data_IF_275055159894
#
_entry.id   IF_275055159894
#
_cell.length_a   1.000
_cell.length_b   1.000
_cell.length_c   1.000
_cell.angle_alpha   90.00
_cell.angle_beta   90.00
_cell.angle_gamma   90.00
#
_symmetry.space_group_name_H-M   'P 1'
#
loop_
_entity.id
_entity.type
_entity.pdbx_description
1 polymer ?
#
# COMPACT_ATOMS: atom_id res chain seq x y z
N UNK A 1 -3.49 19.78 -39.39
CA UNK A 1 -4.83 19.49 -39.04
C UNK A 1 -5.30 19.75 -37.36
N UNK A 2 -5.71 20.85 -36.73
CA UNK A 2 -5.83 21.04 -35.78
C UNK A 2 -6.98 20.20 -35.37
N UNK A 3 -6.54 18.93 -34.71
CA UNK A 3 -7.82 17.75 -34.23
C UNK A 3 -8.64 19.13 -32.96
N UNK A 4 -9.58 19.32 -33.33
CA UNK A 4 -10.66 20.26 -33.16
C UNK A 4 -11.48 19.12 -31.81
N UNK A 5 -10.80 18.86 -30.85
CA UNK A 5 -11.35 17.90 -29.67
C UNK A 5 -12.84 18.86 -29.09
N UNK A 6 -13.57 17.40 -29.44
CA UNK A 6 -14.71 18.06 -28.68
C UNK A 6 -14.92 18.04 -27.26
N UNK A 7 -15.48 19.72 -27.09
CA UNK A 7 -15.93 19.80 -25.67
C UNK A 7 -16.30 19.49 -25.05
N UNK A 8 -17.24 18.08 -25.37
CA UNK A 8 -17.83 17.13 -24.13
C UNK A 8 -17.32 15.74 -24.50
N UNK A 9 -15.70 15.42 -25.40
CA UNK A 9 -14.51 14.62 -24.66
C UNK A 9 -13.58 15.07 -24.07
N UNK A 10 -13.32 16.55 -23.88
CA UNK A 10 -12.16 16.90 -23.07
C UNK A 10 -12.71 17.23 -21.64
N UNK A 11 -13.91 17.52 -21.71
CA UNK A 11 -14.93 17.21 -20.15
C UNK A 11 -14.96 16.26 -19.29
N UNK A 12 -15.31 15.17 -20.37
CA UNK A 12 -14.97 13.92 -19.89
C UNK A 12 -13.78 13.36 -19.66
N UNK A 13 -12.84 13.81 -20.19
CA UNK A 13 -11.14 13.53 -20.07
C UNK A 13 -10.50 14.17 -18.78
N UNK A 14 -11.60 15.64 -18.74
CA UNK A 14 -10.96 16.27 -17.15
C UNK A 14 -10.58 15.51 -15.96
N UNK A 15 -9.56 16.41 -15.20
CA UNK A 15 -9.55 15.67 -14.13
C UNK A 15 -9.21 16.43 -12.84
N UNK A 16 -9.60 16.27 -11.26
CA UNK A 16 -9.25 17.18 -10.50
C UNK A 16 -7.92 17.96 -10.18
N UNK A 17 -7.82 18.75 -9.90
CA UNK A 17 -6.75 19.65 -9.59
C UNK A 17 -5.53 18.93 -8.95
N UNK A 18 -6.23 18.26 -7.63
CA UNK A 18 -5.51 17.32 -6.75
C UNK A 18 -5.46 16.14 -7.32
N UNK A 19 -5.95 15.44 -8.18
CA UNK A 19 -5.58 14.48 -8.74
C UNK A 19 -4.61 14.67 -9.88
N UNK A 20 -4.48 15.29 -10.52
CA UNK A 20 -3.13 16.11 -11.55
C UNK A 20 -2.40 15.97 -10.85
N UNK A 21 -1.90 16.83 -9.58
CA UNK A 21 -0.95 16.99 -8.66
C UNK A 21 -0.14 16.22 -8.45
N UNK A 22 -1.38 15.32 -8.11
CA UNK A 22 -1.14 14.11 -7.03
C UNK A 22 -0.14 12.83 -7.76
N UNK A 23 -0.93 12.80 -9.20
CA UNK A 23 -0.56 11.15 -9.74
C UNK A 23 0.79 11.34 -10.18
N UNK A 24 2.17 12.13 -10.29
CA UNK A 24 3.09 11.38 -10.50
C UNK A 24 3.59 10.98 -9.39
N UNK A 25 3.05 11.22 -8.10
CA UNK A 25 3.95 10.98 -6.86
C UNK A 25 2.80 9.63 -6.62
N UNK A 26 2.03 9.49 -6.54
CA UNK A 26 1.41 8.05 -6.61
C UNK A 26 1.69 6.82 -7.21
N UNK A 27 1.98 7.28 -8.58
CA UNK A 27 2.81 6.51 -9.53
C UNK A 27 4.07 5.77 -8.79
N UNK A 28 4.73 6.93 -8.40
CA UNK A 28 6.02 6.27 -8.26
C UNK A 28 5.90 5.51 -7.06
N UNK A 29 5.21 6.10 -5.73
CA UNK A 29 4.37 5.48 -4.31
C UNK A 29 4.39 3.99 -4.88
N UNK A 30 3.37 3.85 -5.87
CA UNK A 30 2.91 2.26 -6.80
C UNK A 30 4.31 1.58 -7.07
N UNK A 31 5.27 2.35 -7.82
CA UNK A 31 6.47 1.71 -8.49
C UNK A 31 7.35 1.14 -7.13
N UNK A 32 7.23 2.09 -6.34
CA UNK A 32 8.44 1.91 -4.89
C UNK A 32 7.56 0.46 -4.50
N UNK A 33 6.01 0.01 -4.35
CA UNK A 33 5.54 -1.03 -3.47
C UNK A 33 6.00 -2.01 -4.43
N UNK A 34 5.69 -1.81 -5.89
CA UNK A 34 5.76 -3.22 -6.67
C UNK A 34 7.04 -3.85 -6.78
N UNK A 35 7.96 -2.86 -7.13
CA UNK A 35 9.22 -3.14 -7.41
C UNK A 35 9.44 -3.11 -8.52
N UNK A 36 10.47 -4.43 -8.59
CA UNK A 36 10.69 -5.15 -9.86
C UNK A 36 10.85 -4.49 -11.01
N UNK A 37 10.86 -4.93 -12.50
CA UNK A 37 10.76 -4.18 -13.85
C UNK A 37 10.01 -2.89 -14.05
N UNK A 38 8.78 -2.60 -13.01
CA UNK A 38 8.26 -1.60 -12.74
C UNK A 38 8.66 -0.34 -12.72
N UNK A 39 9.86 -0.46 -11.46
CA UNK A 39 10.50 0.46 -10.79
C UNK A 39 11.67 0.54 -11.81
N UNK A 40 12.02 -0.32 -12.15
CA UNK A 40 13.36 -0.37 -13.28
C UNK A 40 13.08 0.50 -14.20
N UNK A 41 11.71 0.58 -14.66
CA UNK A 41 11.54 1.09 -15.71
C UNK A 41 10.87 2.40 -15.91
N UNK A 42 10.61 3.17 -14.31
CA UNK A 42 10.09 3.96 -14.38
C UNK A 42 11.15 5.23 -13.87
N UNK A 43 12.73 5.01 -14.41
CA UNK A 43 13.30 5.83 -14.53
C UNK A 43 14.09 6.63 -13.43
N UNK A 44 14.14 5.66 -11.82
CA UNK A 44 14.62 6.03 -10.73
C UNK A 44 16.01 6.26 -10.80
N UNK A 45 16.66 5.48 -11.65
CA UNK A 45 18.33 5.49 -11.46
C UNK A 45 18.61 7.20 -12.04
N UNK A 46 19.60 7.39 -11.38
CA UNK A 46 20.42 8.56 -12.04
C UNK A 46 20.99 8.49 -12.94
N UNK A 47 20.91 8.81 -14.22
CA UNK A 47 21.73 8.76 -15.48
C UNK A 47 23.36 9.49 -14.78
N UNK A 48 23.97 9.22 -15.88
CA UNK A 48 25.60 9.46 -15.89
C UNK A 48 26.03 10.78 -17.29
N UNK A 49 26.23 11.86 -17.07
CA UNK A 49 26.00 12.65 -17.94
C UNK A 49 26.93 12.20 -19.41
N UNK A 50 27.80 11.14 -19.10
CA UNK A 50 28.54 10.48 -20.53
C UNK A 50 28.21 9.28 -20.95
N UNK A 51 26.80 8.95 -19.96
CA UNK A 51 26.57 7.08 -20.00
C UNK A 51 25.97 7.07 -21.58
N UNK A 52 25.77 6.35 -22.47
CA UNK A 52 24.67 5.98 -23.20
C UNK A 52 23.52 5.20 -22.92
N UNK A 53 22.72 4.94 -23.77
CA UNK A 53 21.63 4.78 -23.41
C UNK A 53 21.59 3.11 -23.33
N UNK A 54 22.58 2.35 -23.58
CA UNK A 54 22.97 1.43 -23.58
C UNK A 54 23.52 0.63 -22.48
N UNK A 55 24.53 1.54 -21.95
CA UNK A 55 25.01 1.23 -20.45
C UNK A 55 24.12 1.94 -19.48
N UNK A 56 23.20 2.87 -19.54
CA UNK A 56 22.20 3.16 -18.80
C UNK A 56 21.13 2.16 -18.55
N UNK A 57 20.94 1.69 -19.11
CA UNK A 57 20.24 0.34 -19.72
C UNK A 57 20.61 -0.91 -18.96
N UNK A 58 21.93 -1.24 -19.12
CA UNK A 58 22.64 -2.46 -18.76
C UNK A 58 22.58 -1.79 -17.14
N UNK A 59 22.75 -1.09 -16.77
CA UNK A 59 23.50 -0.95 -15.60
C UNK A 59 22.06 -0.71 -14.45
N UNK A 60 20.77 -0.39 -14.91
CA UNK A 60 19.80 -0.39 -14.36
C UNK A 60 19.38 -1.80 -14.39
N UNK A 61 19.17 -2.52 -15.16
CA UNK A 61 19.40 -4.19 -14.77
C UNK A 61 19.84 -4.83 -13.97
N UNK A 62 20.96 -4.94 -13.88
CA UNK A 62 22.01 -5.36 -12.73
C UNK A 62 21.59 -5.10 -11.50
N UNK A 63 21.95 -3.49 -11.21
CA UNK A 63 21.44 -2.87 -9.84
C UNK A 63 20.17 -3.65 -9.40
N UNK A 64 20.22 -4.13 -7.72
CA UNK A 64 19.77 -4.62 -6.94
C UNK A 64 18.83 -3.72 -6.68
N UNK A 65 17.15 -3.80 -6.17
CA UNK A 65 16.47 -3.42 -5.64
C UNK A 65 16.00 -3.70 -4.26
N UNK A 66 16.67 -3.22 -3.16
CA UNK A 66 16.12 -3.19 -2.12
C UNK A 66 14.59 -2.58 -1.42
N UNK A 67 13.68 -3.39 -1.64
CA UNK A 67 12.43 -3.30 -2.00
C UNK A 67 11.67 -2.80 -0.24
N UNK A 68 11.83 -2.17 0.64
CA UNK A 68 12.07 -1.20 1.62
C UNK A 68 10.45 -1.12 2.08
N UNK A 69 9.77 0.02 0.73
CA UNK A 69 8.49 0.57 1.21
C UNK A 69 7.33 -1.13 1.20
N UNK A 70 7.58 -1.85 0.22
CA UNK A 70 6.47 -3.11 0.38
C UNK A 70 7.26 -3.99 1.44
N UNK A 71 8.38 -4.06 2.50
CA UNK A 71 8.51 -4.62 3.67
C UNK A 71 8.03 -4.24 4.85
N UNK A 72 7.71 -2.42 4.79
CA UNK A 72 6.89 -2.03 5.99
C UNK A 72 5.30 -1.66 5.70
N UNK A 73 4.93 -2.10 4.43
CA UNK A 73 3.90 -2.41 4.09
C UNK A 73 3.39 -3.87 4.57
N UNK A 74 4.26 -4.91 4.65
CA UNK A 74 3.81 -6.22 4.57
C UNK A 74 4.11 -6.06 6.36
N UNK A 75 4.68 -5.81 6.77
CA UNK A 75 4.71 -5.69 8.43
C UNK A 75 3.54 -5.04 9.09
N UNK A 76 2.72 -3.71 8.77
CA UNK A 76 1.73 -3.35 9.34
C UNK A 76 0.86 -4.32 9.01
N UNK A 77 0.54 -4.49 7.66
CA UNK A 77 -0.62 -5.31 7.43
C UNK A 77 -0.77 -6.84 7.89
N UNK A 78 0.20 -7.50 7.96
CA UNK A 78 0.32 -8.67 8.95
C UNK A 78 0.21 -8.31 10.25
N UNK A 79 0.33 -7.32 11.47
CA UNK A 79 0.15 -6.91 12.49
C UNK A 79 -2.02 -6.67 12.67
N UNK A 80 -2.26 -5.55 11.79
CA UNK A 80 -3.16 -5.20 11.25
C UNK A 80 -4.10 -6.61 11.65
N UNK A 81 -4.34 -7.54 10.48
CA UNK A 81 -5.20 -8.33 10.18
C UNK A 81 -4.47 -9.83 10.71
N UNK A 82 -3.33 -9.94 11.66
CA UNK A 82 -3.35 -10.71 12.69
C UNK A 82 -4.98 -11.67 13.38
N UNK A 83 -5.59 -10.65 13.84
CA UNK A 83 -6.75 -11.09 14.27
C UNK A 83 -8.05 -10.38 13.52
N UNK A 84 -9.08 -11.45 13.38
CA UNK A 84 -9.97 -11.18 12.35
C UNK A 84 -10.70 -9.44 13.00
N UNK A 85 -11.59 -8.76 11.99
CA UNK A 85 -12.45 -7.59 12.96
C UNK A 85 -13.77 -8.39 13.79
N UNK A 86 -14.15 -8.04 14.64
CA UNK A 86 -15.28 -8.49 15.50
C UNK A 86 -16.57 -8.00 14.52
N UNK A 87 -17.37 -8.34 14.06
CA UNK A 87 -18.47 -8.38 13.77
C UNK A 87 -19.88 -8.48 14.31
N UNK A 88 -20.32 -7.57 14.48
CA UNK A 88 -21.90 -7.78 15.44
C UNK A 88 -23.13 -7.14 14.37
N UNK A 89 -23.89 -7.95 13.45
CA UNK A 89 -24.98 -7.95 12.49
C UNK A 89 -26.15 -7.12 13.10
N UNK A 90 -26.50 -7.63 14.23
CA UNK A 90 -27.68 -7.32 14.88
C UNK A 90 -28.89 -7.92 13.50
N UNK A 91 -29.77 -6.80 13.29
CA UNK A 91 -30.57 -7.13 12.86
C UNK A 91 -30.44 -7.53 11.10
N UNK A 92 -29.35 -7.61 10.74
CA UNK A 92 -28.80 -8.29 9.41
C UNK A 92 -28.28 -9.74 9.39
N UNK A 93 -28.34 -10.08 10.69
CA UNK A 93 -27.93 -11.84 10.39
C UNK A 93 -28.89 -12.68 9.98
N UNK A 94 -30.25 -12.17 9.73
CA UNK A 94 -31.34 -12.38 9.12
C UNK A 94 -31.00 -12.23 7.59
N UNK A 95 -30.12 -11.58 6.88
CA UNK A 95 -30.04 -10.89 5.58
C UNK A 95 -29.76 -11.93 5.04
N UNK A 96 -30.73 -12.36 3.51
CA UNK A 96 -30.46 -13.71 3.34
C UNK A 96 -29.09 -13.87 2.08
N UNK A 97 -28.21 -12.49 1.43
CA UNK A 97 -27.47 -12.60 0.94
C UNK A 97 -26.44 -11.89 1.76
N UNK A 98 -26.42 -11.79 2.77
CA UNK A 98 -25.23 -11.52 3.87
C UNK A 98 -24.16 -12.29 3.44
N UNK A 99 -24.63 -13.47 3.64
CA UNK A 99 -23.10 -14.92 3.89
C UNK A 99 -22.77 -14.75 2.72
N UNK A 100 -23.55 -14.99 1.56
CA UNK A 100 -22.33 -14.68 0.12
C UNK A 100 -21.85 -13.10 -0.16
N UNK A 101 -22.08 -12.36 0.19
CA UNK A 101 -21.32 -11.11 0.63
C UNK A 101 -19.91 -11.18 1.46
N UNK A 102 -19.96 -11.90 2.56
CA UNK A 102 -19.25 -12.27 3.03
C UNK A 102 -17.84 -13.18 2.61
N UNK A 103 -18.55 -14.53 1.96
CA UNK A 103 -17.43 -14.84 1.25
C UNK A 103 -16.85 -14.73 0.09
N UNK A 104 -17.65 -13.85 -0.71
CA UNK A 104 -17.28 -13.22 -2.01
C UNK A 104 -18.44 -11.99 -2.24
N UNK A 105 -17.07 -10.84 -2.00
CA UNK A 105 -17.80 -9.47 -1.90
C UNK A 105 -17.59 -8.70 -3.17
N UNK A 106 -17.07 -9.33 -4.35
CA UNK A 106 -16.50 -8.18 -5.36
C UNK A 106 -16.86 -9.27 -6.66
N UNK A 107 -17.76 -10.28 -6.36
CA UNK A 107 -17.76 -11.27 -7.66
C UNK A 107 -16.57 -12.14 -7.94
N UNK A 108 -15.49 -11.87 -7.82
CA UNK A 108 -14.40 -12.34 -7.83
C UNK A 108 -13.73 -13.80 -7.26
N UNK A 109 -14.51 -14.03 -5.97
CA UNK A 109 -14.32 -14.92 -4.93
C UNK A 109 -13.27 -14.52 -3.91
N UNK A 110 -13.75 -13.08 -3.54
CA UNK A 110 -12.67 -13.16 -2.55
C UNK A 110 -13.35 -12.27 -1.53
N UNK A 111 -13.27 -12.55 -0.14
CA UNK A 111 -13.77 -12.53 0.95
C UNK A 111 -13.41 -11.12 1.49
N UNK A 112 -14.82 -10.41 1.94
CA UNK A 112 -14.90 -9.24 2.77
C UNK A 112 -13.53 -8.64 3.33
N UNK A 113 -13.09 -9.89 4.77
CA UNK A 113 -11.35 -9.75 4.88
C UNK A 113 -10.51 -9.61 4.37
N UNK A 114 -10.71 -10.52 3.17
CA UNK A 114 -9.34 -10.28 2.11
C UNK A 114 -9.11 -8.95 1.28
N UNK A 115 -10.85 -8.36 0.86
CA UNK A 115 -10.90 -7.06 -0.24
C UNK A 115 -10.67 -5.74 1.25
N UNK A 116 -10.92 -6.07 2.22
CA UNK A 116 -10.87 -4.70 3.60
C UNK A 116 -9.15 -5.07 3.45
N UNK A 117 -8.66 -5.98 3.57
CA UNK A 117 -6.92 -5.75 3.98
C UNK A 117 -6.21 -5.57 2.30
N UNK A 118 -6.39 -5.89 1.37
CA UNK A 118 -6.51 -5.16 -0.04
C UNK A 118 -6.33 -3.48 -0.12
N UNK A 119 -7.77 -3.23 0.64
CA UNK A 119 -7.82 -1.69 0.42
C UNK A 119 -7.19 -0.97 1.54
N UNK A 120 -6.70 -1.83 2.55
CA UNK A 120 -5.73 -1.46 3.71
C UNK A 120 -4.10 -1.23 2.66
N UNK A 121 -3.59 -2.24 2.37
CA UNK A 121 -2.56 -1.89 1.19
C UNK A 121 -2.63 -1.24 0.21
N UNK A 122 -3.82 -0.63 -0.42
CA UNK A 122 -3.57 0.46 -1.48
C UNK A 122 -3.67 1.97 -0.40
N UNK A 123 -4.18 1.98 0.85
CA UNK A 123 -4.25 2.69 1.70
C UNK A 123 -3.05 3.23 2.15
N UNK A 124 -2.33 2.20 2.69
CA UNK A 124 -1.02 2.41 2.98
C UNK A 124 -0.10 2.97 1.51
N UNK A 125 0.15 2.84 0.13
CA UNK A 125 0.72 3.05 -0.76
C UNK A 125 0.36 4.75 -0.91
N UNK A 126 -0.80 4.99 -0.98
CA UNK A 126 -1.15 5.97 -2.10
C UNK A 126 -1.37 7.01 -0.67
N UNK A 127 -2.06 6.66 0.64
CA UNK A 127 -2.56 7.43 1.42
C UNK A 127 -4.21 7.10 1.50
N UNK A 128 -4.69 6.93 0.55
CA UNK A 128 -6.07 6.26 0.82
C UNK A 128 -6.65 5.32 -0.24
N UNK A 129 -7.59 4.68 -0.18
CA UNK A 129 -8.03 4.14 -1.39
C UNK A 129 -9.67 4.27 -1.51
N UNK A 130 -10.52 3.66 -2.66
CA UNK A 130 -12.15 4.35 -2.84
C UNK A 130 -12.29 2.70 -2.75
N UNK A 131 -13.88 2.75 -2.05
CA UNK A 131 -14.40 1.34 -2.35
C UNK A 131 -15.96 2.01 -2.31
N UNK A 132 -16.06 1.54 -3.82
CA UNK A 132 -17.31 1.76 -4.74
C UNK A 132 -18.45 0.35 -4.62
N UNK A 133 -19.57 0.43 -3.62
CA UNK A 133 -20.65 -0.57 -4.11
C UNK A 133 -21.84 -0.37 -5.15
N UNK A 134 -22.35 -1.14 -6.02
CA UNK A 134 -23.12 -1.34 -7.09
C UNK A 134 -23.62 -2.70 -6.62
N UNK A 135 -24.88 -2.47 -7.01
CA UNK A 135 -26.02 -3.52 -7.16
C UNK A 135 -26.29 -3.47 -8.61
N UNK A 136 -26.47 -4.94 -9.43
CA UNK A 136 -26.75 -5.22 -10.95
C UNK A 136 -28.33 -4.87 -10.79
N UNK A 137 -28.71 -4.28 -11.90
CA UNK A 137 -29.98 -3.75 -12.32
C UNK A 137 -30.13 -5.15 -12.88
N UNK A 138 -30.71 -6.13 -12.79
CA UNK A 138 -31.31 -7.65 -13.79
C UNK A 138 -32.75 -7.53 -13.97
N UNK A 139 -33.69 -6.38 -13.78
CA UNK A 139 -35.01 -5.83 -14.15
C UNK A 139 -36.01 -7.00 -12.95
N UNK A 140 -35.34 -6.91 -11.94
CA UNK A 140 -36.07 -7.91 -11.05
C UNK A 140 -37.13 -6.88 -10.21
N UNK A 141 -38.29 -7.75 -10.47
CA UNK A 141 -39.69 -6.66 -9.66
C UNK A 141 -39.59 -7.05 -8.26
N UNK A 142 -39.33 -7.97 -7.86
CA UNK A 142 -39.50 -8.65 -5.83
C UNK A 142 -38.35 -8.91 -5.81
N UNK A 143 -38.26 -9.00 -4.29
CA UNK A 143 -37.14 -9.05 -3.38
C UNK A 143 -36.81 -11.10 -3.69
N UNK A 144 -37.97 -11.38 -4.02
CA UNK A 144 -38.17 -13.43 -4.40
C UNK A 144 -37.60 -13.48 -5.58
N UNK A 145 -37.11 -12.38 -6.63
CA UNK A 145 -36.97 -12.90 -8.15
C UNK A 145 -35.26 -12.29 -8.10
N UNK A 146 -35.20 -10.92 -7.25
CA UNK A 146 -33.38 -10.73 -7.12
C UNK A 146 -33.11 -12.42 -6.50
N UNK A 147 -33.42 -12.71 -5.27
CA UNK A 147 -32.73 -14.15 -4.76
C UNK A 147 -32.68 -15.59 -5.54
N UNK A 148 -33.68 -15.72 -6.58
CA UNK A 148 -33.46 -16.80 -7.42
C UNK A 148 -32.56 -16.16 -8.46
N UNK A 149 -32.15 -15.18 -8.72
CA UNK A 149 -31.30 -14.68 -9.61
C UNK A 149 -29.67 -14.38 -8.91
N UNK A 150 -29.65 -14.77 -7.86
CA UNK A 150 -28.62 -14.16 -6.74
C UNK A 150 -27.99 -12.87 -6.98
N UNK A 151 -28.44 -11.74 -6.81
CA UNK A 151 -28.73 -10.13 -7.05
C UNK A 151 -27.89 -10.01 -5.64
N UNK A 152 -27.32 -9.43 -5.58
CA UNK A 152 -26.71 -8.25 -4.21
C UNK A 152 -26.01 -7.37 -4.71
N UNK A 153 -25.56 -6.69 -3.41
CA UNK A 153 -24.53 -5.78 -3.86
C UNK A 153 -23.20 -6.01 -3.52
N UNK A 154 -22.17 -5.28 -4.50
CA UNK A 154 -20.69 -5.96 -4.91
C UNK A 154 -20.13 -4.91 -4.42
N UNK A 155 -18.79 -5.01 -4.35
CA UNK A 155 -17.56 -3.78 -3.76
C UNK A 155 -16.75 -3.55 -5.02
N UNK A 156 -16.11 -2.70 -5.48
CA UNK A 156 -15.00 -2.58 -6.49
C UNK A 156 -14.10 -1.64 -5.59
N UNK A 157 -12.49 -2.20 -5.80
CA UNK A 157 -11.66 -0.83 -4.85
C UNK A 157 -10.99 -0.56 -6.18
N UNK A 158 -10.90 1.10 -6.09
CA UNK A 158 -10.37 1.53 -6.74
C UNK A 158 -9.14 2.19 -5.84
N UNK A 159 -7.99 2.68 -6.92
CA UNK A 159 -6.99 3.27 -6.56
C UNK A 159 -6.88 4.86 -6.97
N UNK A 160 -6.35 5.39 -5.92
CA UNK A 160 -5.84 7.36 -6.36
C UNK A 160 -5.93 7.91 -7.89
N UNK A 161 -4.88 6.69 -8.37
CA UNK A 161 -4.92 6.61 -10.30
C UNK A 161 -6.34 6.90 -11.10
N UNK A 162 -7.03 5.74 -10.58
CA UNK A 162 -8.27 5.58 -11.71
C UNK A 162 -9.81 6.98 -10.81
N UNK A 163 -9.15 7.11 -9.96
CA UNK A 163 -10.71 8.44 -9.79
C UNK A 163 -9.71 9.60 -9.72
N UNK A 164 -10.69 10.07 -11.29
CA UNK A 164 -10.09 11.25 -11.42
C UNK A 164 -11.10 12.95 -10.95
N UNK A 165 -12.27 12.76 -10.42
CA UNK A 165 -12.56 13.82 -9.90
C UNK A 165 -13.53 13.34 -8.82
N UNK A 166 -13.50 14.23 -7.73
CA UNK A 166 -14.75 13.95 -6.41
C UNK A 166 -14.77 15.36 -6.26
N UNK A 167 -16.03 15.48 -5.99
CA UNK A 167 -16.52 17.10 -5.07
C UNK A 167 -17.44 16.70 -3.69
N UNK A 168 -17.55 17.90 -2.81
CA UNK A 168 -18.28 17.44 -1.51
C UNK A 168 -18.67 18.87 -1.47
N UNK A 169 -20.23 18.51 -0.87
CA UNK A 169 -21.03 19.50 -0.34
C UNK A 169 -21.13 19.39 1.31
N UNK A 170 -21.13 20.71 1.82
CA UNK A 170 -21.33 20.81 3.26
C UNK A 170 -23.51 20.65 3.32
N UNK A 171 -23.69 19.69 3.85
CA UNK A 171 -25.18 19.66 4.27
C UNK A 171 -25.26 21.09 5.35
N UNK A 172 -26.34 20.94 5.56
CA UNK A 172 -27.46 21.96 6.58
C UNK A 172 -27.26 21.56 8.25
N UNK A 173 -26.44 20.68 8.11
CA UNK A 173 -26.47 19.79 9.81
C UNK A 173 -24.58 20.46 9.47
N UNK A 174 -23.89 20.89 9.23
CA UNK A 174 -22.62 20.89 8.89
C UNK A 174 -21.71 19.63 8.54
N UNK A 175 -22.79 18.52 8.06
CA UNK A 175 -21.96 17.22 8.31
C UNK A 175 -21.28 17.39 6.37
N UNK A 176 -20.53 17.26 5.93
CA UNK A 176 -19.88 17.03 4.34
C UNK A 176 -20.33 15.46 3.85
N UNK A 177 -21.04 15.64 2.48
CA UNK A 177 -21.65 14.76 1.87
C UNK A 177 -20.66 14.69 0.37
N UNK A 178 -20.12 13.21 -0.09
CA UNK A 178 -19.88 13.30 -1.33
C UNK A 178 -21.11 13.34 -2.40
N UNK A 179 -20.88 14.65 -3.35
CA UNK A 179 -22.13 15.13 -4.31
C UNK A 179 -21.52 14.54 -5.48
N UNK A 180 -20.02 14.41 -6.11
CA UNK A 180 -19.78 14.08 -7.31
C UNK A 180 -18.69 12.87 -7.05
N UNK A 181 -18.71 12.08 -7.92
CA UNK A 181 -17.47 10.85 -7.99
C UNK A 181 -16.99 10.74 -9.62
N UNK A 182 -16.04 10.67 -10.49
CA UNK A 182 -15.53 10.09 -11.22
C UNK A 182 -14.69 9.62 -10.99
N UNK A 183 -14.61 8.29 -12.03
CA UNK A 183 -13.43 7.39 -11.93
C UNK A 183 -13.35 6.21 -13.42
N UNK A 184 -12.33 5.97 -13.91
CA UNK A 184 -12.24 5.15 -15.19
C UNK A 184 -12.10 3.87 -14.10
N UNK A 185 -13.15 3.13 -14.89
CA UNK A 185 -14.02 2.05 -14.51
C UNK A 185 -12.94 0.83 -15.47
N UNK A 186 -12.64 0.51 -16.45
CA UNK A 186 -12.03 -0.08 -17.55
C UNK A 186 -11.01 0.89 -18.52
N UNK A 187 -10.00 0.76 -18.75
CA UNK A 187 -9.12 1.14 -20.12
C UNK A 187 -8.23 0.02 -20.68
N UNK A 188 -8.32 0.30 -21.84
CA UNK A 188 -7.31 -0.04 -22.74
C UNK A 188 -6.74 0.30 -23.95
N UNK A 189 -6.01 -0.31 -25.01
CA UNK A 189 -5.36 0.60 -26.00
C UNK A 189 -6.60 1.56 -26.95
N UNK A 190 -7.59 0.78 -27.36
CA UNK A 190 -8.50 1.52 -28.19
C UNK A 190 -9.56 2.80 -27.47
N UNK A 191 -10.36 2.14 -26.23
CA UNK A 191 -11.23 2.85 -25.38
C UNK A 191 -10.69 2.87 -24.01
N UNK A 192 -11.41 3.66 -23.44
CA UNK A 192 -11.74 3.96 -21.75
C UNK A 192 -13.57 3.93 -21.56
N UNK A 193 -13.46 3.71 -20.57
CA UNK A 193 -14.79 3.38 -19.80
C UNK A 193 -14.61 4.43 -18.55
N UNK A 194 -15.33 5.61 -18.20
CA UNK A 194 -15.60 6.39 -16.92
C UNK A 194 -16.91 6.43 -16.84
N UNK A 195 -17.14 5.93 -15.56
CA UNK A 195 -18.36 6.32 -14.45
C UNK A 195 -18.48 7.61 -13.71
N UNK A 196 -19.40 8.30 -14.04
CA UNK A 196 -19.62 9.53 -13.32
C UNK A 196 -21.10 8.94 -12.12
N UNK A 197 -20.88 9.50 -10.95
CA UNK A 197 -21.68 9.34 -9.77
C UNK A 197 -22.29 10.49 -9.09
N UNK A 198 -23.36 11.12 -9.41
CA UNK A 198 -24.10 11.97 -8.84
C UNK A 198 -25.07 11.56 -7.47
N UNK A 199 -25.70 11.96 -7.12
CA UNK A 199 -27.06 11.79 -5.94
C UNK A 199 -28.35 11.17 -6.94
N UNK A 200 -28.46 11.88 -8.04
CA UNK A 200 -29.48 12.01 -8.89
C UNK A 200 -29.55 10.86 -9.69
N UNK A 201 -27.84 10.45 -10.37
CA UNK A 201 -28.09 10.19 -11.95
C UNK A 201 -26.43 8.90 -11.61
N UNK A 202 -26.48 8.13 -12.38
CA UNK A 202 -25.46 7.42 -12.87
C UNK A 202 -25.31 7.41 -14.82
N UNK A 203 -23.66 7.90 -14.76
CA UNK A 203 -24.07 8.27 -16.23
C UNK A 203 -22.53 7.11 -16.36
N UNK A 204 -22.54 6.20 -17.41
CA UNK A 204 -20.92 5.85 -18.18
C UNK A 204 -20.79 5.93 -19.31
N UNK A 205 -20.07 6.49 -19.70
CA UNK A 205 -19.29 7.20 -20.41
C UNK A 205 -18.17 6.49 -21.37
N UNK A 206 -18.01 5.79 -22.25
CA UNK A 206 -17.38 5.28 -23.25
C UNK A 206 -16.66 6.10 -24.46
N UNK A 207 -15.39 6.25 -24.12
CA UNK A 207 -14.64 7.19 -25.18
C UNK A 207 -13.45 6.03 -26.22
N UNK A 208 -13.03 6.83 -27.29
CA UNK A 208 -12.41 6.30 -28.24
C UNK A 208 -11.46 7.18 -28.50
N UNK A 209 -9.83 6.57 -28.01
CA UNK A 209 -8.58 6.88 -28.01
C UNK A 209 -7.88 7.33 -29.43
N UNK A 210 -8.79 6.90 -30.34
CA UNK A 210 -8.21 6.55 -32.06
C UNK A 210 -8.70 7.96 -32.53
N UNK A 211 -10.61 8.31 -32.16
CA UNK A 211 -11.05 9.18 -32.72
C UNK A 211 -11.04 10.43 -31.70
N UNK A 212 -10.66 10.89 -30.51
CA UNK A 212 -11.04 11.34 -29.74
C UNK A 212 -12.39 11.66 -29.41
N UNK A 213 -13.23 11.42 -29.32
CA UNK A 213 -14.34 11.09 -29.16
C UNK A 213 -15.26 10.00 -28.31
N UNK A 214 -16.57 10.42 -27.73
CA UNK A 214 -17.31 9.73 -26.95
C UNK A 214 -18.25 8.70 -27.86
N UNK A 215 -18.27 7.73 -27.59
CA UNK A 215 -18.55 6.57 -28.36
C UNK A 215 -20.07 6.26 -28.20
N UNK A 216 -20.31 6.30 -26.54
CA UNK A 216 -21.65 6.04 -25.91
C UNK A 216 -21.57 6.63 -25.00
N UNK A 217 -22.78 6.87 -24.42
CA UNK A 217 -23.35 7.69 -23.11
C UNK A 217 -24.48 7.13 -22.79
N UNK A 218 -24.51 6.59 -21.79
CA UNK A 218 -25.97 5.63 -21.21
C UNK A 218 -25.85 6.47 -19.80
N UNK A 219 -26.81 7.01 -19.24
CA UNK A 219 -27.41 7.81 -17.75
C UNK A 219 -28.43 6.94 -17.42
N UNK A 220 -28.50 6.83 -15.94
CA UNK A 220 -29.19 5.80 -15.38
C UNK A 220 -29.38 5.95 -14.15
N UNK A 221 -30.80 6.30 -13.45
CA UNK A 221 -31.40 7.58 -12.12
C UNK A 221 -30.63 6.45 -11.13
N UNK A 222 -29.59 7.11 -10.30
CA UNK A 222 -29.41 6.67 -8.90
C UNK A 222 -30.77 6.76 -7.41
N UNK A 223 -30.96 5.31 -7.52
CA UNK A 223 -32.05 4.95 -7.13
C UNK A 223 -31.91 5.08 -5.33
N UNK A 224 -30.32 5.17 -5.04
CA UNK A 224 -30.19 5.18 -3.43
C UNK A 224 -30.22 7.02 -3.02
N UNK A 225 -30.26 7.96 -3.94
CA UNK A 225 -30.44 8.95 -3.84
C UNK A 225 -28.76 10.03 -2.62
N UNK A 226 -27.65 8.61 -2.84
CA UNK A 226 -26.75 9.21 -2.48
C UNK A 226 -25.16 7.90 -3.36
N UNK A 227 -24.25 8.65 -3.43
CA UNK A 227 -23.09 8.36 -3.99
C UNK A 227 -22.73 6.95 -3.13
N UNK A 228 -22.53 5.88 -3.49
CA UNK A 228 -22.12 4.48 -2.55
C UNK A 228 -20.91 4.51 -2.81
N UNK A 229 -20.20 5.25 -2.03
CA UNK A 229 -18.70 5.21 -2.23
C UNK A 229 -18.12 5.67 -1.02
N UNK A 230 -16.75 4.85 -0.32
CA UNK A 230 -16.25 5.37 1.22
C UNK A 230 -14.76 5.30 0.79
N UNK A 231 -13.99 6.18 1.59
CA UNK A 231 -12.57 6.45 1.55
C UNK A 231 -12.14 5.38 2.71
N UNK A 232 -11.00 4.91 2.42
CA UNK A 232 -10.32 3.95 3.28
C UNK A 232 -8.87 4.94 3.57
N UNK A 233 -8.38 5.51 4.63
CA UNK A 233 -7.58 6.22 4.95
C UNK A 233 -6.57 5.64 5.92
N UNK A 234 -5.11 5.28 5.34
CA UNK A 234 -3.95 5.35 6.16
C UNK A 234 -3.66 6.23 7.09
N UNK A 235 -3.83 7.77 6.46
CA UNK A 235 -3.91 8.65 7.71
C UNK A 235 -4.04 9.70 6.89
N UNK A 236 -5.44 10.33 7.83
CA UNK A 236 -6.14 11.35 7.36
C UNK A 236 -5.33 12.62 6.78
N UNK A 237 -5.66 13.30 6.21
CA UNK A 237 -4.93 14.55 5.61
C UNK A 237 -5.78 16.09 5.97
N UNK A 238 -5.26 17.28 6.31
CA UNK A 238 -6.08 18.54 6.25
C UNK A 238 -7.15 18.73 4.65
N UNK A 239 -6.72 17.49 3.93
CA UNK A 239 -7.49 17.94 2.44
C UNK A 239 -8.44 16.37 2.15
N UNK A 240 -9.56 16.81 2.30
CA UNK A 240 -10.63 15.76 2.01
C UNK A 240 -10.58 15.40 0.63
N UNK A 241 -10.82 13.91 0.57
CA UNK A 241 -10.61 13.22 -0.54
C UNK A 241 -8.86 13.06 -0.54
N UNK A 242 -7.82 13.06 0.13
CA UNK A 242 -6.40 12.77 0.00
C UNK A 242 -5.86 12.58 1.41
N UNK A 243 -5.32 11.34 1.64
CA UNK A 243 -4.56 10.83 2.63
C UNK A 243 -3.03 11.00 2.40
N UNK A 244 -2.58 10.80 3.79
CA UNK A 244 -0.97 10.99 3.73
C UNK A 244 -0.93 9.12 3.31
N UNK A 245 0.13 8.75 2.70
CA UNK A 245 0.89 7.65 2.56
C UNK A 245 1.67 7.53 3.70
N UNK A 246 1.64 6.17 3.99
CA UNK A 246 2.99 5.27 4.95
C UNK A 246 4.23 5.30 4.64
N UNK A 247 4.43 5.37 2.87
CA UNK A 247 5.34 5.05 2.29
C UNK A 247 6.31 6.32 1.78
N UNK A 248 5.17 7.49 1.88
CA UNK A 248 5.12 8.94 0.79
C UNK A 248 7.30 9.07 0.39
N UNK A 249 7.98 9.19 2.44
CA UNK A 249 9.08 9.74 2.50
C UNK A 249 10.17 8.44 2.00
N UNK A 250 9.45 7.30 2.52
CA UNK A 250 10.43 6.21 2.64
C UNK A 250 10.30 5.91 1.04
N UNK A 251 9.76 6.13 0.17
CA UNK A 251 9.77 5.98 -1.35
C UNK A 251 11.37 6.90 -1.59
N UNK A 252 11.30 7.86 -1.29
CA UNK A 252 12.34 8.75 -1.34
C UNK A 252 13.98 8.14 -0.77
N UNK A 253 14.00 8.01 0.37
CA UNK A 253 14.75 7.17 0.80
C UNK A 253 15.19 5.75 0.07
N UNK A 254 14.31 4.94 -0.20
CA UNK A 254 14.75 3.75 -0.92
C UNK A 254 15.16 3.84 -2.51
N UNK A 255 14.63 5.34 -3.30
CA UNK A 255 15.63 5.51 -4.45
C UNK A 255 16.84 6.03 -4.32
N UNK A 256 17.29 6.49 -3.07
CA UNK A 256 18.53 7.19 -2.49
C UNK A 256 19.48 5.90 -2.23
N UNK A 257 18.99 4.80 -1.78
CA UNK A 257 19.61 3.44 -1.56
C UNK A 257 19.70 2.80 -2.64
N UNK A 258 18.68 2.76 -3.67
CA UNK A 258 18.79 2.36 -5.01
C UNK A 258 20.18 2.69 -6.03
N UNK A 259 19.88 4.38 -5.87
CA UNK A 259 21.29 4.92 -6.37
C UNK A 259 22.53 4.49 -6.07
N UNK A 260 22.83 4.57 -4.71
CA UNK A 260 23.84 4.33 -4.01
C UNK A 260 24.41 2.77 -4.17
N UNK A 261 23.54 1.52 -4.35
CA UNK A 261 23.59 0.61 -4.67
C UNK A 261 24.34 1.00 -5.93
N UNK A 262 23.69 1.03 -7.04
CA UNK A 262 24.08 0.98 -8.28
C UNK A 262 25.99 1.62 -8.40
N UNK A 263 25.90 2.70 -7.50
CA UNK A 263 27.30 2.90 -7.37
C UNK A 263 28.35 2.10 -6.42
N UNK A 264 27.83 1.55 -5.51
CA UNK A 264 28.60 0.50 -5.37
C UNK A 264 29.14 -0.93 -6.05
N UNK A 265 27.96 -1.22 -7.16
CA UNK A 265 27.74 -2.53 -8.33
C UNK A 265 29.21 -1.78 -9.16
N UNK A 266 28.73 -0.69 -9.65
CA UNK A 266 29.91 0.03 -10.49
C UNK A 266 31.12 0.13 -9.68
N UNK A 267 31.36 0.30 -8.51
CA UNK A 267 32.79 0.37 -8.20
C UNK A 267 33.38 -1.25 -7.28
N UNK A 268 32.30 -2.10 -7.21
CA UNK A 268 32.93 -3.51 -7.15
C UNK A 268 33.31 -3.81 -8.69
N UNK A 269 32.80 -4.11 -9.75
CA UNK A 269 33.10 -3.99 -10.92
C UNK A 269 34.41 -3.70 -11.07
N UNK A 270 34.49 -2.33 -11.61
CA UNK A 270 35.93 -1.82 -11.63
C UNK A 270 37.08 -2.07 -10.78
N UNK A 271 36.71 -2.03 -9.31
CA UNK A 271 37.32 -3.30 -8.53
C UNK A 271 38.15 -4.76 -8.86
N UNK A 272 37.02 -4.93 -9.18
CA UNK A 272 37.20 -6.41 -8.96
C UNK A 272 37.82 -6.80 -11.05
N UNK A 273 37.94 -5.86 -11.76
CA UNK A 273 38.54 -6.19 -13.16
C UNK A 273 39.14 -4.59 -13.66
N UNK A 274 40.60 -4.55 -12.42
CA UNK A 274 41.06 -3.68 -12.79
C UNK A 274 41.80 -3.15 -14.06
N UNK A 275 41.69 -1.86 -14.64
CA UNK A 275 42.30 -1.72 -15.79
C UNK A 275 43.65 -1.66 -16.15
N UNK A 276 44.38 -2.13 -17.20
CA UNK A 276 45.53 -2.04 -17.37
C UNK A 276 46.26 -1.07 -18.21
N UNK A 277 46.75 -0.08 -17.41
CA UNK A 277 47.39 1.05 -18.51
C UNK A 277 48.58 0.52 -19.16
N UNK A 278 48.95 0.67 -20.13
CA UNK A 278 50.23 0.60 -21.20
C UNK A 278 50.53 1.53 -22.18
N UNK A 279 51.80 1.78 -22.47
CA UNK A 279 51.83 2.81 -24.18
C UNK A 279 51.31 1.66 -24.81
N UNK A 280 51.00 2.39 -26.45
CA UNK A 280 50.92 1.59 -27.67
C UNK A 280 51.59 0.56 -28.04
N UNK A 281 53.14 0.83 -27.86
CA UNK A 281 53.91 -0.20 -27.75
C UNK A 281 55.07 -0.96 -27.13
N UNK A 282 53.76 -1.09 -25.69
CA UNK A 282 54.15 -2.01 -25.04
C UNK A 282 52.99 -3.37 -25.45
N UNK A 283 53.83 -5.00 -25.16
CA UNK A 283 52.91 -5.68 -25.61
C UNK A 283 52.97 -6.04 -24.10
N UNK A 284 51.68 -6.13 -23.75
CA UNK A 284 50.65 -6.85 -22.10
C UNK A 284 49.41 -7.28 -22.26
N UNK A 285 49.32 -9.02 -21.90
CA UNK A 285 48.02 -9.15 -21.65
C UNK A 285 47.49 -8.63 -20.13
N UNK A 286 46.48 -9.07 -20.16
CA UNK A 286 45.75 -8.95 -19.37
C UNK A 286 45.26 -10.37 -18.74
N UNK A 287 45.31 -11.07 -17.48
CA UNK A 287 45.15 -12.09 -16.86
C UNK A 287 45.72 -12.56 -16.04
N UNK A 288 45.56 -13.28 -14.95
CA UNK A 288 46.03 -14.31 -14.08
C UNK A 288 47.65 -14.93 -14.39
N UNK A 289 48.91 -14.42 -14.24
CA UNK A 289 49.78 -15.13 -14.73
C UNK A 289 50.47 -14.52 -16.06
N UNK A 290 50.10 -13.50 -16.66
CA UNK A 290 49.97 -13.00 -17.94
C UNK A 290 51.77 -12.15 -17.47
N UNK A 291 52.73 -12.33 -18.91
CA UNK A 291 54.12 -11.68 -18.99
C UNK A 291 53.70 -10.62 -18.98
N UNK A 292 54.33 -9.36 -18.79
CA UNK A 292 54.40 -8.01 -19.43
C UNK A 292 55.81 -7.97 -20.05
N UNK A 293 56.23 -7.32 -20.99
CA UNK A 293 57.46 -7.24 -21.82
C UNK A 293 57.59 -6.23 -21.98
N UNK A 294 58.74 -5.53 -21.74
CA UNK A 294 59.04 -4.06 -21.64
C UNK A 294 60.33 -4.24 -21.93
N UNK A 295 60.61 -2.90 -23.00
CA UNK A 295 61.91 -2.03 -23.53
C UNK A 295 62.82 -1.96 -22.02
N UNK A 296 63.79 -2.48 -22.34
CA UNK A 296 64.46 -2.15 -20.80
C UNK A 296 65.01 -0.91 -20.08
N UNK A 297 65.42 -0.20 -21.48
CA UNK A 297 65.34 1.71 -21.22
C UNK A 297 64.04 2.37 -21.02
N UNK A 298 62.81 1.42 -20.89
CA UNK A 298 61.78 2.42 -20.72
C UNK A 298 61.39 3.44 -19.30
N UNK A 299 61.26 4.91 -20.05
CA UNK A 299 61.21 5.91 -18.69
C UNK A 299 60.52 5.33 -17.76
N UNK A 300 60.54 5.57 -16.47
CA UNK A 300 60.19 5.11 -15.11
C UNK A 300 58.41 5.52 -14.96
N UNK A 301 58.36 6.51 -15.84
CA UNK A 301 57.01 7.27 -15.73
C UNK A 301 56.19 5.89 -16.62
N UNK A 302 56.50 5.73 -18.06
CA UNK A 302 56.05 4.93 -18.66
C UNK A 302 56.08 3.65 -18.51
N UNK A 303 55.78 3.23 -17.84
CA UNK A 303 55.84 1.62 -17.24
C UNK A 303 54.37 1.35 -16.96
N UNK A 304 54.01 -0.27 -17.27
CA UNK A 304 52.18 -0.61 -17.22
C UNK A 304 52.32 -0.06 -15.31
N UNK A 305 50.97 -0.17 -15.33
CA UNK A 305 50.57 0.18 -14.36
C UNK A 305 48.82 -0.06 -14.12
N UNK A 306 48.25 -0.53 -12.91
CA UNK A 306 47.24 -1.10 -12.81
C UNK A 306 46.56 -0.20 -12.26
N UNK A 307 45.79 0.58 -12.54
CA UNK A 307 44.62 1.31 -12.14
C UNK A 307 43.52 0.59 -11.07
N UNK A 308 44.23 1.16 -9.91
CA UNK A 308 43.84 0.62 -8.39
C UNK A 308 42.56 1.36 -8.26
N UNK A 309 41.09 0.69 -8.21
CA UNK A 309 40.38 1.75 -6.84
C UNK A 309 40.47 1.35 -5.88
N UNK A 310 40.58 2.16 -4.50
CA UNK A 310 40.31 2.04 -3.25
C UNK A 310 39.43 1.82 -2.68
N UNK A 311 39.17 0.59 -2.01
CA UNK A 311 38.05 0.16 -1.23
C UNK A 311 37.61 0.79 -0.53
N UNK A 312 38.17 1.97 0.21
CA UNK A 312 37.38 2.70 0.81
C UNK A 312 36.28 2.91 0.58
N UNK A 313 35.95 3.65 -0.54
CA UNK A 313 34.89 4.21 -0.97
C UNK A 313 33.61 3.13 -0.92
N UNK A 314 33.99 2.22 -1.48
CA UNK A 314 32.67 1.01 -1.18
C UNK A 314 32.07 0.76 0.05
N UNK A 315 32.87 1.02 1.17
CA UNK A 315 32.13 0.99 3.14
C UNK A 315 31.68 1.96 3.04
N UNK A 316 32.40 2.84 2.54
CA UNK A 316 31.75 4.52 2.59
C UNK A 316 29.61 4.43 2.26
N UNK A 317 30.12 3.47 0.89
CA UNK A 317 28.38 3.42 0.57
C UNK A 317 27.70 2.69 1.16
N UNK A 318 28.84 1.62 1.06
CA UNK A 318 27.50 0.45 2.33
C UNK A 318 27.28 1.15 3.98
N UNK A 319 27.99 2.18 4.36
CA UNK A 319 27.83 3.09 5.64
C UNK A 319 26.74 3.90 5.12
N UNK A 320 26.78 4.48 4.10
CA UNK A 320 25.35 5.25 3.95
C UNK A 320 24.03 4.61 3.75
N UNK A 321 23.98 3.77 2.72
CA UNK A 321 22.63 2.41 2.91
C UNK A 321 22.57 2.30 3.99
N UNK A 322 22.92 1.46 5.15
CA UNK A 322 22.71 1.17 6.36
C UNK A 322 22.29 1.96 7.35
N UNK A 323 22.87 3.43 7.40
CA UNK A 323 22.24 4.74 8.14
C UNK A 323 21.25 5.30 7.09
N UNK A 324 20.58 4.89 6.12
CA UNK A 324 19.97 5.33 5.38
C UNK A 324 18.36 4.35 5.66
N UNK A 325 18.78 2.76 5.90
CA UNK A 325 17.82 1.98 6.26
C UNK A 325 17.46 1.87 7.75
N UNK A 326 18.27 2.57 8.44
CA UNK A 326 17.87 2.64 10.03
C UNK A 326 16.98 3.94 9.97
N UNK A 327 17.79 4.45 9.62
CA UNK A 327 16.38 6.09 9.12
C UNK A 327 14.79 5.48 8.49
N UNK A 328 14.97 4.98 7.59
CA UNK A 328 13.96 4.14 7.19
C UNK A 328 12.59 3.38 8.49
N UNK A 329 13.62 2.73 9.25
CA UNK A 329 12.84 1.78 10.41
C UNK A 329 12.54 2.49 11.28
N UNK A 330 13.23 3.91 11.59
CA UNK A 330 12.83 4.60 12.36
C UNK A 330 11.46 5.89 12.56
N UNK A 331 11.23 6.25 10.71
CA UNK A 331 10.29 6.74 10.54
C UNK A 331 9.01 5.71 10.44
N UNK A 332 9.68 5.00 9.93
CA UNK A 332 8.12 3.79 9.94
C UNK A 332 7.71 3.37 11.76
N UNK A 333 8.61 3.35 12.91
CA UNK A 333 8.36 2.65 13.63
C UNK A 333 8.51 1.49 13.87
N UNK A 334 9.37 0.73 13.03
CA UNK A 334 9.44 -0.96 12.90
C UNK A 334 11.27 -0.79 13.25
N UNK A 335 11.60 -0.30 13.85
CA UNK A 335 12.62 -0.76 14.06
C UNK A 335 12.89 -2.01 15.14
N UNK A 336 12.02 -2.12 16.40
CA UNK A 336 11.74 -2.82 16.97
C UNK A 336 11.51 -4.53 16.64
N UNK A 337 10.90 -4.38 15.03
CA UNK A 337 10.57 -5.66 14.43
C UNK A 337 11.63 -6.05 13.20
N UNK A 338 12.17 -5.16 12.99
CA UNK A 338 12.91 -4.98 11.53
C UNK A 338 14.01 -5.03 11.31
N UNK A 339 15.02 -4.71 12.71
CA UNK A 339 16.01 -4.65 12.90
C UNK A 339 16.92 -6.29 13.00
N UNK A 340 17.93 -6.66 12.03
CA UNK A 340 18.48 -7.84 12.20
C UNK A 340 19.58 -7.74 13.15
N UNK A 341 20.08 -6.87 13.26
CA UNK A 341 21.27 -6.72 14.12
C UNK A 341 20.96 -6.82 15.61
N UNK A 342 21.07 -7.76 16.42
CA UNK A 342 20.83 -7.45 17.82
C UNK A 342 22.10 -6.25 18.41
N UNK A 343 22.06 -5.21 18.40
CA UNK A 343 22.29 -4.19 19.30
C UNK A 343 21.98 -4.29 20.63
N UNK A 344 22.83 -4.60 21.41
CA UNK A 344 21.89 -5.01 22.62
C UNK A 344 20.88 -3.86 23.44
N UNK A 345 19.42 -3.44 22.52
CA UNK A 345 18.85 -2.75 22.91
C UNK A 345 18.30 -3.59 24.67
N UNK A 346 17.96 -2.78 25.52
CA UNK A 346 17.50 -3.40 26.85
C UNK A 346 16.45 -3.38 26.42
N UNK A 347 15.61 -4.73 26.68
CA UNK A 347 14.16 -5.00 26.70
C UNK A 347 13.00 -3.49 27.08
N UNK A 348 13.31 -3.01 27.80
CA UNK A 348 12.23 -1.59 27.69
C UNK A 348 12.46 -0.87 26.41
N UNK A 349 13.63 -0.78 25.78
CA UNK A 349 13.95 0.05 24.74
C UNK A 349 13.28 -0.52 23.54
N UNK A 350 13.52 -1.71 23.20
CA UNK A 350 12.08 -2.65 22.47
C UNK A 350 10.73 -2.48 22.53
N UNK A 351 10.48 -2.59 23.98
CA UNK A 351 8.88 -2.29 24.11
C UNK A 351 8.08 -0.96 23.59
N UNK A 352 9.02 0.55 24.26
CA UNK A 352 8.47 1.51 24.01
C UNK A 352 8.74 1.92 22.38
N UNK A 353 9.62 1.36 22.15
CA UNK A 353 9.31 1.43 19.84
C UNK A 353 8.22 0.62 19.71
N UNK A 354 7.65 -0.36 20.18
CA UNK A 354 6.79 -1.24 19.85
C UNK A 354 5.36 -0.32 20.33
N UNK A 355 4.80 0.18 21.06
CA UNK A 355 4.36 1.02 21.63
C UNK A 355 3.77 2.03 20.42
N UNK A 356 5.10 2.78 19.96
CA UNK A 356 4.94 3.79 18.83
C UNK A 356 4.33 2.81 17.57
N UNK A 357 4.56 1.80 17.45
CA UNK A 357 4.31 1.50 16.25
C UNK A 357 2.92 0.74 16.08
N UNK A 358 2.36 0.32 18.01
CA UNK A 358 1.28 0.03 17.99
C UNK A 358 0.15 0.69 17.72
N UNK A 359 0.73 2.16 18.49
CA UNK A 359 -0.40 3.68 18.22
C UNK A 359 -0.46 3.83 16.83
N UNK A 360 0.41 3.75 15.57
CA UNK A 360 0.22 3.82 14.35
C UNK A 360 -1.09 3.07 13.73
N UNK A 361 -0.55 1.48 14.51
CA UNK A 361 -1.40 0.69 13.66
C UNK A 361 -2.93 0.66 14.33
N UNK A 362 -2.86 1.22 15.21
CA UNK A 362 -4.21 1.56 16.15
C UNK A 362 -5.18 2.71 15.08
N UNK A 363 -4.58 3.67 15.20
CA UNK A 363 -4.64 4.61 14.16
C UNK A 363 -5.90 4.00 12.83
N UNK A 364 -4.58 3.58 12.21
CA UNK A 364 -5.36 3.04 10.88
C UNK A 364 -6.18 2.05 10.86
N UNK A 365 -6.11 1.50 11.91
CA UNK A 365 -7.47 0.35 12.35
C UNK A 365 -8.36 0.89 12.31
N UNK A 366 -8.69 2.04 13.02
CA UNK A 366 -9.62 2.84 13.53
C UNK A 366 -10.52 3.54 12.33
N UNK A 367 -9.53 4.24 11.47
CA UNK A 367 -10.16 4.56 10.14
C UNK A 367 -10.36 3.51 9.12
N UNK A 368 -10.14 1.97 9.00
CA UNK A 368 -10.61 1.20 8.43
C UNK A 368 -11.80 0.88 8.99
N UNK A 369 -11.76 0.75 10.16
CA UNK A 369 -13.10 0.29 11.40
C UNK A 369 -14.53 1.71 10.73
N UNK A 370 -14.13 2.67 10.97
CA UNK A 370 -15.01 3.76 10.02
C UNK A 370 -15.61 3.72 8.98
N UNK A 371 -14.21 3.38 7.71
CA UNK A 371 -14.71 3.00 6.61
C UNK A 371 -15.73 1.66 6.43
N UNK A 372 -15.56 0.49 7.04
CA UNK A 372 -16.14 -0.49 6.88
C UNK A 372 -17.45 -0.32 6.93
N UNK A 373 -17.46 0.36 8.61
CA UNK A 373 -19.12 0.91 9.25
C UNK A 373 -19.78 1.73 7.94
N UNK A 374 -18.97 2.83 6.87
CA UNK A 374 -19.73 3.48 6.13
C UNK A 374 -19.78 2.79 5.06
N UNK A 375 -19.26 1.42 5.00
CA UNK A 375 -19.31 0.29 3.71
C UNK A 375 -20.88 -0.11 4.39
N UNK A 376 -20.77 -0.61 5.42
CA UNK A 376 -22.44 -1.42 5.77
C UNK A 376 -23.34 -0.87 5.56
N UNK A 377 -23.06 0.77 6.13
CA UNK A 377 -24.52 1.60 5.75
C UNK A 377 -24.85 1.88 4.41
N UNK A 378 -23.74 1.48 3.19
CA UNK A 378 -24.62 1.94 2.21
C UNK A 378 -25.02 0.19 1.42
N UNK A 379 -24.77 -0.91 2.07
CA UNK A 379 -24.96 -1.96 1.62
C UNK A 379 -26.28 -2.14 2.30
N UNK A 380 -26.98 -1.83 3.59
CA UNK A 380 -28.21 -1.76 4.03
C UNK A 380 -29.32 -0.63 3.05
N UNK A 381 -28.97 0.77 2.79
CA UNK A 381 -29.16 1.37 1.53
C UNK A 381 -30.17 0.42 0.79
N UNK A 382 -28.87 -0.42 0.10
CA UNK A 382 -29.58 -1.24 -1.10
C UNK A 382 -30.44 -2.14 -0.63
N UNK A 383 -30.50 -2.75 1.02
CA UNK A 383 -31.26 -3.40 0.95
C UNK A 383 -32.86 -2.71 1.47
N UNK A 384 -32.81 -1.64 1.46
CA UNK A 384 -33.75 -0.66 1.97
C UNK A 384 -33.98 -0.10 3.17
N UNK A 385 -33.14 -0.59 4.14
CA UNK A 385 -33.07 -1.02 5.61
C UNK A 385 -31.84 -0.02 6.21
N UNK A 386 -32.06 0.16 7.56
CA UNK A 386 -30.56 0.70 8.33
C UNK A 386 -29.81 0.04 9.25
N UNK A 387 -28.66 0.36 8.60
CA UNK A 387 -27.27 -0.11 9.23
C UNK A 387 -27.46 0.06 11.15
N UNK A 388 -27.87 -1.08 11.42
CA UNK A 388 -27.76 -1.25 13.46
C UNK A 388 -26.79 -1.82 13.87
N UNK A 389 -25.83 -2.74 13.28
CA UNK A 389 -25.02 -3.82 13.49
C UNK A 389 -23.33 -2.66 14.04
N UNK A 390 -22.58 -3.19 14.38
CA UNK A 390 -21.15 -2.92 15.08
C UNK A 390 -20.19 -3.42 14.35
N UNK A 391 -19.40 -2.83 13.38
CA UNK A 391 -17.45 -3.39 13.24
C UNK A 391 -16.38 -2.83 14.07
N UNK A 392 -15.76 -4.05 14.92
CA UNK A 392 -14.99 -3.60 15.82
C UNK A 392 -13.27 -3.86 15.01
N UNK A 393 -12.38 -3.25 15.25
CA UNK A 393 -11.04 -3.74 14.52
C UNK A 393 -10.05 -3.73 15.87
N UNK A 394 -8.87 -4.67 16.28
CA UNK A 394 -8.23 -4.61 16.94
C UNK A 394 -7.46 -3.08 17.57
N UNK A 395 -7.89 -2.94 18.44
CA UNK A 395 -7.40 -1.88 19.21
C UNK A 395 -5.57 -1.91 19.82
N UNK A 396 -5.40 -2.82 19.82
CA UNK A 396 -3.84 -3.60 20.23
C UNK A 396 -2.80 -5.14 19.45
N UNK A 397 -2.43 -4.16 19.08
CA UNK A 397 -1.47 -5.46 18.31
C UNK A 397 -0.24 -5.89 19.13
N UNK A 398 -0.13 -5.58 20.62
CA UNK A 398 1.03 -6.14 21.63
C UNK A 398 1.05 -7.52 21.13
N UNK A 399 2.58 -8.42 20.62
CA UNK A 399 2.76 -9.12 20.86
C UNK A 399 2.69 -9.86 22.61
N UNK A 400 1.69 -9.92 22.65
CA UNK A 400 1.60 -10.51 24.28
C UNK A 400 2.62 -11.99 24.51
N UNK A 401 3.37 -11.28 25.20
CA UNK A 401 4.26 -13.01 26.10
C UNK A 401 3.17 -13.68 26.72
N UNK A 402 2.48 -14.39 26.83
CA UNK A 402 1.51 -14.89 27.23
C UNK A 402 1.79 -15.93 28.33
N UNK A 403 3.13 -16.13 28.56
CA UNK A 403 3.65 -17.34 29.56
C UNK A 403 4.25 -16.03 30.79
N UNK A 404 4.57 -14.94 30.51
CA UNK A 404 4.88 -13.46 31.47
C UNK A 404 3.87 -12.91 31.67
N UNK A 405 2.68 -12.94 30.91
CA UNK A 405 1.43 -12.22 31.13
C UNK A 405 1.04 -13.00 32.37
N UNK A 406 0.59 -14.84 32.32
CA UNK A 406 -0.16 -15.77 33.02
C UNK A 406 0.83 -15.26 34.39
N UNK A 407 2.46 -15.27 34.24
CA UNK A 407 3.36 -15.18 35.18
C UNK A 407 2.90 -14.45 36.55
N UNK A 408 2.27 -13.28 36.25
CA UNK A 408 2.32 -12.06 36.84
C UNK A 408 0.85 -12.19 37.29
N UNK A 409 -0.42 -12.41 36.39
CA UNK A 409 -1.59 -12.73 37.01
C UNK A 409 -1.75 -13.76 37.99
N UNK A 410 -0.81 -15.02 37.82
CA UNK A 410 -0.25 -15.84 38.88
C UNK A 410 -0.05 -15.11 40.43
N UNK A 411 0.82 -14.08 40.35
CA UNK A 411 1.41 -13.43 41.29
C UNK A 411 0.76 -12.70 41.59
N UNK A 412 -0.61 -11.78 41.36
CA UNK A 412 -1.27 -10.93 42.18
C UNK A 412 -2.70 -11.84 42.37
N UNK A 413 -2.69 -13.01 41.50
CA UNK A 413 -3.90 -13.88 42.51
C UNK A 413 -3.44 -14.30 44.04
N UNK A 414 -1.78 -14.85 43.98
CA UNK A 414 -1.22 -15.28 45.31
C UNK A 414 -1.55 -14.63 46.18
N UNK A 415 -1.56 -12.74 46.14
CA UNK A 415 -1.26 -11.86 46.87
C UNK A 415 -3.11 -11.27 47.12
N UNK A 416 -4.10 -11.68 46.13
CA UNK A 416 -5.27 -11.17 46.08
C UNK A 416 -6.20 -11.99 47.07
N UNK A 417 -6.38 -11.35 48.42
CA UNK A 417 -7.89 -11.93 49.42
C UNK A 417 -8.96 -11.65 48.86
N UNK A 418 -9.50 -11.00 48.15
CA UNK A 418 -10.58 -10.81 48.13
C UNK A 418 -11.32 -11.56 47.25
N UNK A 419 -12.69 -11.99 47.36
CA UNK A 419 -12.97 -13.83 46.52
C UNK A 419 -13.71 -12.75 45.15
N UNK A 420 -13.97 -11.20 44.55
CA UNK A 420 -14.38 -11.16 44.04
C UNK A 420 -13.12 -10.49 42.74
N UNK A 421 -12.57 -10.01 43.66
CA UNK A 421 -10.89 -9.73 42.52
C UNK A 421 -10.26 -11.05 42.51
N UNK A 422 -10.38 -11.91 42.93
CA UNK A 422 -10.05 -13.68 42.25
C UNK A 422 -10.38 -13.82 40.88
N UNK A 423 -12.06 -13.71 41.08
CA UNK A 423 -12.84 -14.60 40.06
C UNK A 423 -12.65 -13.52 38.58
N UNK A 424 -11.97 -12.12 38.57
CA UNK A 424 -11.74 -11.44 37.87
C UNK A 424 -10.21 -11.92 37.33
N UNK A 425 -9.45 -12.22 37.89
CA UNK A 425 -8.05 -12.62 37.69
C UNK A 425 -8.21 -13.83 36.91
N UNK A 426 -9.06 -14.98 37.55
CA UNK A 426 -9.33 -15.96 37.00
C UNK A 426 -9.88 -16.06 35.56
N UNK A 427 -10.80 -15.26 35.11
CA UNK A 427 -11.50 -14.85 34.06
C UNK A 427 -10.44 -14.47 32.72
N UNK A 428 -9.65 -13.28 33.53
CA UNK A 428 -8.31 -12.86 32.74
C UNK A 428 -7.36 -14.08 32.17
N UNK A 429 -7.34 -14.71 33.13
CA UNK A 429 -6.26 -16.08 33.08
C UNK A 429 -6.81 -16.95 31.73
N UNK A 430 -8.24 -17.14 32.25
CA UNK A 430 -8.91 -18.11 31.02
C UNK A 430 -8.90 -17.38 29.38
N UNK A 431 -9.19 -15.86 29.84
CA UNK A 431 -9.28 -15.44 28.67
C UNK A 431 -7.86 -15.86 27.57
N UNK A 432 -6.62 -15.16 28.22
CA UNK A 432 -5.11 -15.24 28.18
C UNK A 432 -4.92 -16.60 27.13
N UNK A 433 -5.64 -17.77 27.87
CA UNK A 433 -5.42 -19.39 27.48
C UNK A 433 -6.33 -19.47 26.26
N UNK A 434 -7.02 -18.62 25.82
CA UNK A 434 -8.15 -18.65 25.11
C UNK A 434 -8.94 -20.14 25.22
N UNK A 435 -9.47 -19.95 26.64
CA UNK A 435 -10.13 -20.57 27.00
C UNK A 435 -11.96 -20.73 27.19
N UNK A 436 -12.25 -20.55 26.28
CA UNK A 436 -13.86 -19.64 26.20
C UNK A 436 -14.50 -20.78 27.72
N UNK A 437 -15.34 -19.97 28.15
CA UNK A 437 -15.72 -20.73 29.59
C UNK A 437 -17.25 -21.40 29.06
N UNK A 438 -17.50 -21.27 28.01
CA UNK A 438 -18.95 -21.84 27.43
C UNK A 438 -19.29 -23.39 27.71
N UNK A 439 -17.75 -23.61 27.83
CA UNK A 439 -18.16 -25.47 27.97
C UNK A 439 -18.19 -25.71 29.33
N UNK A 440 -18.52 -25.10 30.47
CA UNK A 440 -18.75 -25.47 31.80
C UNK A 440 -19.84 -25.55 32.33
N UNK A 441 -20.89 -25.60 31.28
CA UNK A 441 -22.56 -25.87 32.04
C UNK A 441 -23.02 -27.12 30.44
N UNK A 442 -22.43 -27.92 30.84
CA UNK A 442 -23.24 -29.24 30.66
C UNK A 442 -23.25 -30.43 31.85
#
# INVERSE_FOLDING_TARGET
>A
MDIVISQDYAEATSANQLHIRNRTRWQFMLDSYVGGDEYKQGGYLTRYQLETETEYVQRTQVTPLDNQCRSIIATYISFMFRQTPERNFNTFESEPTLPAFLEDCDWEGRSLDSFMKQAAIYANIFGHSWIVMSKPDVGAVTRADEMAQNVRPYVNLLTPLVVTDWKWARRLNGSYELVYLKYVEDSNDTITVIKEWTKETVATTTLSHKEEMIVDRLEELNGLGMIPAVIVYAHTSSVRGIGLSTISDIADAQKFIFNMTSEAEQAVRLGSHPSLVKTKDTNAGSGAGSIIEMEANLDPQLKPYVLEFNGQEISSIYTAINNTVASIDKMANTGSVRATETKTMSGVSREVEFQLLNARLSEQADNIELAEEQLWQIYAAYQGTAWDGVVKYPDSFAIRDTQNDLDQLVKVYDKVQDPVAKAIIETEMLNLVDITTETASA
#
